data_IF_073098725958
#
_entry.id   IF_073098725958
#
_cell.length_a   1.000
_cell.length_b   1.000
_cell.length_c   1.000
_cell.angle_alpha   90.00
_cell.angle_beta   90.00
_cell.angle_gamma   90.00
#
_symmetry.space_group_name_H-M   'P 1'
#
loop_
_entity.id
_entity.type
_entity.pdbx_description
1 polymer ?
#
# COMPACT_ATOMS: atom_id res chain seq x y z
N UNK A 1 -16.61 -5.04 3.76
CA UNK A 1 -18.26 -5.05 4.30
C UNK A 1 -18.14 -4.39 5.90
N UNK A 2 -17.09 -4.50 6.20
CA UNK A 2 -16.61 -3.64 7.88
C UNK A 2 -16.55 -2.30 7.82
N UNK A 3 -15.79 -1.78 6.51
CA UNK A 3 -15.61 -0.56 6.34
C UNK A 3 -16.74 0.16 6.06
N UNK A 4 -17.16 -0.76 5.11
CA UNK A 4 -18.75 0.07 4.01
C UNK A 4 -19.73 0.31 5.29
N UNK A 5 -19.90 -0.65 6.50
CA UNK A 5 -21.42 -0.31 7.52
C UNK A 5 -20.36 0.60 8.20
N UNK A 6 -19.24 0.85 8.67
CA UNK A 6 -18.62 2.09 9.54
C UNK A 6 -19.03 3.28 9.06
N UNK A 7 -18.46 3.57 7.28
CA UNK A 7 -19.01 4.70 6.52
C UNK A 7 -20.31 4.48 6.25
N UNK A 8 -21.32 3.73 6.64
CA UNK A 8 -23.08 3.93 6.41
C UNK A 8 -22.73 4.06 4.74
N UNK A 9 -21.91 3.35 4.40
CA UNK A 9 -22.44 2.84 2.91
C UNK A 9 -22.72 1.74 2.53
N UNK A 10 -23.42 1.48 1.01
CA UNK A 10 -24.06 -0.19 0.80
C UNK A 10 -22.25 -0.39 -0.31
N UNK A 11 -22.99 -2.16 0.09
CA UNK A 11 -21.93 -2.67 -0.50
C UNK A 11 -21.98 -3.74 -1.10
N UNK A 12 -21.42 -4.98 -1.87
CA UNK A 12 -21.71 -6.51 -2.23
C UNK A 12 -20.47 -6.60 -2.01
N UNK A 13 -20.59 -7.69 -1.29
CA UNK A 13 -19.98 -9.33 -1.14
C UNK A 13 -19.33 -10.16 -2.03
N UNK A 14 -20.73 -10.38 -2.79
CA UNK A 14 -20.57 -11.70 -3.46
C UNK A 14 -20.83 -11.49 -4.95
N UNK A 15 -21.26 -11.95 -5.79
CA UNK A 15 -21.08 -11.85 -7.84
C UNK A 15 -22.20 -10.17 -7.49
N UNK A 16 -21.34 -9.66 -8.60
CA UNK A 16 -22.38 -8.53 -9.03
C UNK A 16 -23.28 -9.08 -9.91
N UNK A 17 -24.44 -8.91 -9.79
CA UNK A 17 -25.49 -9.62 -10.48
C UNK A 17 -25.91 -8.22 -11.76
N UNK A 18 -25.55 -8.50 -13.14
CA UNK A 18 -25.71 -7.82 -14.17
C UNK A 18 -27.61 -7.19 -14.03
N UNK A 19 -27.37 -5.15 -14.34
CA UNK A 19 -28.69 -5.13 -14.09
C UNK A 19 -28.93 -4.51 -12.33
N UNK A 20 -28.12 -4.51 -11.86
CA UNK A 20 -27.94 -4.27 -9.82
C UNK A 20 -28.62 -2.51 -10.39
N UNK A 21 -27.73 -2.06 -10.95
CA UNK A 21 -28.39 -0.42 -11.35
C UNK A 21 -28.66 0.02 -12.16
N UNK A 22 -28.48 -0.81 -13.47
CA UNK A 22 -28.72 -0.32 -14.39
C UNK A 22 -31.12 -0.75 -14.93
N UNK A 23 -30.88 -1.69 -13.40
CA UNK A 23 -32.40 -2.28 -13.83
C UNK A 23 -32.92 -2.56 -12.32
N UNK A 24 -32.50 -1.05 -11.82
CA UNK A 24 -32.29 -1.27 -9.98
C UNK A 24 -34.33 -1.53 -9.69
N UNK A 25 -34.95 -1.05 -10.55
CA UNK A 25 -36.35 -1.43 -10.06
C UNK A 25 -36.72 -2.47 -9.79
N UNK A 26 -36.22 -3.67 -10.81
CA UNK A 26 -36.46 -5.22 -10.55
C UNK A 26 -35.46 -5.64 -9.47
N UNK A 27 -34.52 -5.34 -9.36
CA UNK A 27 -33.56 -5.69 -8.39
C UNK A 27 -34.27 -4.99 -6.80
N UNK A 28 -35.14 -3.75 -7.10
CA UNK A 28 -35.72 -3.62 -5.58
C UNK A 28 -37.22 -4.32 -5.42
N UNK A 29 -37.70 -4.98 -6.48
CA UNK A 29 -38.85 -5.80 -6.39
C UNK A 29 -38.30 -7.62 -5.45
N UNK A 30 -37.08 -7.33 -6.10
CA UNK A 30 -36.15 -9.08 -5.53
C UNK A 30 -36.06 -8.58 -3.84
N UNK A 31 -35.26 -7.47 -4.03
CA UNK A 31 -35.14 -6.97 -2.31
C UNK A 31 -36.29 -7.40 -1.68
N UNK A 32 -37.62 -6.88 -2.10
CA UNK A 32 -38.88 -6.70 -1.63
C UNK A 32 -39.83 -7.73 -0.76
N UNK A 33 -38.84 -8.96 -2.00
CA UNK A 33 -39.57 -10.60 -1.55
C UNK A 33 -38.83 -10.82 -0.70
N UNK A 34 -37.20 -10.67 -0.23
CA UNK A 34 -36.48 -10.94 1.00
C UNK A 34 -37.61 -10.30 2.41
N UNK A 35 -38.14 -9.15 2.35
CA UNK A 35 -38.61 -8.51 3.40
C UNK A 35 -40.11 -9.25 3.19
N UNK A 36 -40.73 -9.72 2.57
CA UNK A 36 -41.75 -10.85 2.58
C UNK A 36 -41.38 -11.71 3.15
N UNK A 37 -40.20 -12.65 2.82
CA UNK A 37 -40.43 -14.00 2.98
C UNK A 37 -39.96 -14.00 5.00
N UNK A 38 -39.56 -12.64 5.43
CA UNK A 38 -39.15 -12.54 6.51
C UNK A 38 -39.89 -12.36 7.66
N UNK A 39 -41.00 -11.72 6.65
CA UNK A 39 -42.66 -11.54 7.42
C UNK A 39 -43.86 -13.27 7.16
N UNK A 40 -43.44 -13.29 6.41
CA UNK A 40 -44.27 -15.04 6.42
C UNK A 40 -43.54 -15.90 7.74
N UNK A 41 -41.75 -15.75 7.82
CA UNK A 41 -41.70 -16.65 8.88
C UNK A 41 -42.08 -15.77 10.13
N UNK A 42 -41.93 -14.38 10.53
CA UNK A 42 -42.63 -14.02 11.84
C UNK A 42 -43.99 -14.14 11.94
N UNK A 43 -44.80 -14.04 10.92
CA UNK A 43 -46.20 -14.82 10.85
C UNK A 43 -46.48 -15.93 11.03
N UNK A 44 -45.65 -17.00 10.85
CA UNK A 44 -46.16 -18.21 11.07
C UNK A 44 -46.64 -18.75 9.90
N UNK A 45 -46.59 -17.84 8.69
CA UNK A 45 -47.52 -18.27 7.47
C UNK A 45 -46.41 -20.07 6.95
N UNK A 46 -45.02 -19.55 7.34
CA UNK A 46 -44.52 -20.83 6.67
C UNK A 46 -44.44 -22.32 6.85
N UNK A 47 -45.06 -22.35 8.64
CA UNK A 47 -45.41 -23.29 9.08
C UNK A 47 -46.54 -24.39 8.42
N UNK A 48 -47.19 -23.41 8.00
CA UNK A 48 -48.50 -23.77 7.03
C UNK A 48 -48.24 -24.44 5.85
N UNK A 49 -47.33 -23.63 5.43
CA UNK A 49 -46.83 -24.95 3.93
C UNK A 49 -46.55 -26.33 3.63
N UNK A 50 -45.92 -26.95 3.06
CA UNK A 50 -45.79 -28.10 2.90
C UNK A 50 -44.09 -28.24 3.10
N UNK A 51 -43.48 -29.16 4.02
CA UNK A 51 -42.12 -28.89 4.08
C UNK A 51 -41.13 -28.51 2.84
N UNK A 52 -41.16 -29.07 1.95
CA UNK A 52 -40.64 -29.08 0.33
C UNK A 52 -40.67 -27.92 0.05
N UNK A 53 -41.79 -26.73 -0.34
CA UNK A 53 -41.82 -25.73 -0.24
C UNK A 53 -41.21 -24.14 0.60
N UNK A 54 -41.23 -24.89 1.72
CA UNK A 54 -40.49 -23.75 2.98
C UNK A 54 -38.85 -24.19 2.48
N UNK A 55 -38.61 -25.49 2.36
CA UNK A 55 -37.32 -25.46 1.65
C UNK A 55 -36.81 -24.81 0.79
N UNK A 56 -37.61 -25.05 -0.18
CA UNK A 56 -37.28 -24.04 -1.13
C UNK A 56 -37.26 -22.40 -1.16
N UNK A 57 -38.32 -21.83 -0.56
CA UNK A 57 -38.08 -20.88 0.01
C UNK A 57 -36.95 -20.44 0.73
N UNK A 58 -36.97 -21.01 1.62
CA UNK A 58 -35.65 -20.76 2.36
C UNK A 58 -34.34 -20.82 1.65
N UNK A 59 -34.15 -21.52 0.62
CA UNK A 59 -32.91 -21.92 -0.03
C UNK A 59 -32.98 -20.50 -0.97
N UNK A 60 -33.78 -19.83 -1.77
CA UNK A 60 -33.77 -19.01 -2.46
C UNK A 60 -33.78 -17.37 -2.10
N UNK A 61 -34.14 -17.89 -0.44
CA UNK A 61 -33.89 -16.21 0.70
C UNK A 61 -32.01 -16.22 0.63
N UNK A 62 -32.00 -17.30 1.40
CA UNK A 62 -30.39 -17.71 1.45
C UNK A 62 -29.84 -16.95 0.23
N UNK A 63 -29.85 -17.46 -1.17
CA UNK A 63 -29.36 -17.14 -2.14
C UNK A 63 -29.46 -15.88 -1.97
N UNK A 64 -30.52 -14.85 -2.46
CA UNK A 64 -30.67 -13.49 -2.43
C UNK A 64 -30.43 -12.60 -1.51
N UNK A 65 -30.75 -13.12 -0.26
CA UNK A 65 -29.65 -12.30 1.02
C UNK A 65 -28.34 -12.27 0.50
N UNK A 66 -27.36 -13.42 0.47
CA UNK A 66 -25.99 -12.92 0.40
C UNK A 66 -25.59 -11.90 -0.95
N UNK A 67 -26.64 -12.09 -1.75
CA UNK A 67 -26.31 -11.04 -2.69
C UNK A 67 -26.40 -9.52 -2.47
N UNK A 68 -27.60 -9.16 -1.77
CA UNK A 68 -28.40 -7.92 -1.68
C UNK A 68 -28.18 -7.44 -0.33
N UNK A 69 -27.89 -7.89 0.82
CA UNK A 69 -27.96 -7.79 1.94
C UNK A 69 -27.41 -6.48 2.58
N UNK A 70 -26.08 -6.34 1.36
CA UNK A 70 -25.32 -4.96 1.68
C UNK A 70 -25.96 -3.38 1.25
N UNK A 71 -26.83 -4.04 -0.08
CA UNK A 71 -27.63 -3.13 -0.76
C UNK A 71 -29.56 -3.38 -0.48
N UNK A 72 -29.79 -3.73 0.63
CA UNK A 72 -31.22 -3.93 0.79
C UNK A 72 -32.09 -2.54 0.77
N UNK A 73 -31.12 -1.38 2.20
CA UNK A 73 -31.60 -0.44 2.34
C UNK A 73 -31.91 0.91 1.49
N UNK A 74 -31.01 0.26 0.11
CA UNK A 74 -30.71 1.69 -1.01
C UNK A 74 -32.24 1.92 -1.79
N UNK A 75 -32.37 3.55 -1.51
CA UNK A 75 -33.15 3.70 -1.64
C UNK A 75 -33.27 4.50 -3.25
N UNK A 76 -31.90 4.63 -3.76
CA UNK A 76 -31.49 5.28 -4.62
C UNK A 76 -30.23 5.66 -5.16
N UNK A 77 -30.02 5.11 -6.71
CA UNK A 77 -28.82 5.02 -6.89
C UNK A 77 -27.87 5.36 -6.40
N UNK A 78 -26.47 5.13 -5.97
CA UNK A 78 -25.73 5.85 -5.55
C UNK A 78 -24.56 6.63 -6.55
N UNK A 79 -24.45 7.62 -5.67
CA UNK A 79 -23.29 9.18 -6.47
C UNK A 79 -21.86 8.76 -6.64
N UNK A 80 -21.49 7.51 -6.14
CA UNK A 80 -19.96 6.62 -6.49
C UNK A 80 -20.03 5.59 -6.33
N UNK A 81 -19.00 5.02 -6.68
CA UNK A 81 -18.51 3.46 -6.92
C UNK A 81 -17.31 3.39 -6.33
N UNK A 82 -16.71 2.21 -5.32
CA UNK A 82 -15.28 1.95 -5.30
C UNK A 82 -15.42 0.11 -5.66
N UNK A 83 -14.30 -0.07 -6.25
CA UNK A 83 -13.98 -1.02 -7.21
C UNK A 83 -12.91 -1.83 -6.89
N UNK A 84 -13.16 -2.59 -5.91
CA UNK A 84 -11.51 -3.61 -5.46
C UNK A 84 -10.57 -4.37 -6.39
N UNK A 85 -12.06 -4.88 -7.69
CA UNK A 85 -10.55 -5.46 -8.54
C UNK A 85 -11.79 -5.31 -10.03
N UNK A 86 -11.00 -4.47 -10.76
CA UNK A 86 -12.02 -3.73 -12.08
C UNK A 86 -11.84 -5.17 -12.80
N UNK A 87 -11.29 -6.00 -13.12
CA UNK A 87 -11.23 -7.05 -13.94
C UNK A 87 -12.31 -8.44 -13.59
N UNK A 88 -12.38 -8.33 -12.45
CA UNK A 88 -13.83 -9.18 -11.75
C UNK A 88 -14.84 -8.38 -12.12
N UNK A 89 -15.37 -7.34 -11.71
CA UNK A 89 -16.22 -6.30 -11.49
C UNK A 89 -16.59 -5.65 -12.64
N UNK A 90 -16.13 -6.09 -14.34
CA UNK A 90 -16.45 -5.37 -14.68
C UNK A 90 -17.59 -5.18 -15.66
N UNK A 91 -18.51 -5.71 -15.15
CA UNK A 91 -19.82 -5.31 -14.89
C UNK A 91 -20.94 -4.57 -14.68
N UNK A 92 -20.00 -4.36 -13.43
CA UNK A 92 -20.53 -3.23 -12.46
C UNK A 92 -20.14 -2.10 -13.14
N UNK A 93 -19.37 -2.02 -13.71
CA UNK A 93 -18.18 -0.85 -14.32
C UNK A 93 -19.13 -0.14 -15.11
N UNK A 94 -19.41 -1.40 -16.54
CA UNK A 94 -20.23 -1.02 -17.55
C UNK A 94 -21.31 0.10 -17.24
N UNK A 95 -22.19 -0.87 -16.06
CA UNK A 95 -23.18 -0.12 -14.96
C UNK A 95 -22.98 1.13 -15.08
N UNK A 96 -22.02 1.36 -13.80
CA UNK A 96 -22.21 2.85 -13.70
C UNK A 96 -21.30 3.89 -14.22
N UNK A 97 -20.84 3.44 -15.16
CA UNK A 97 -20.32 4.10 -16.85
C UNK A 97 -21.51 4.61 -17.44
N UNK A 98 -22.52 3.56 -17.69
CA UNK A 98 -23.86 4.10 -18.73
C UNK A 98 -24.64 4.95 -18.09
N UNK A 99 -24.70 4.85 -16.72
CA UNK A 99 -25.66 5.52 -15.66
C UNK A 99 -24.85 6.65 -14.92
N UNK A 100 -23.41 7.07 -15.53
CA UNK A 100 -22.35 8.71 -15.39
C UNK A 100 -22.39 8.34 -13.69
N UNK A 101 -22.24 7.31 -13.13
CA UNK A 101 -21.78 7.22 -11.83
C UNK A 101 -20.06 6.92 -12.00
N UNK A 102 -19.52 8.09 -11.22
CA UNK A 102 -17.95 7.87 -10.90
C UNK A 102 -17.56 6.68 -10.00
N UNK A 103 -16.31 6.04 -11.21
CA UNK A 103 -16.19 4.85 -10.46
C UNK A 103 -14.43 5.05 -9.86
N UNK A 104 -14.06 4.60 -8.88
CA UNK A 104 -12.87 4.60 -8.20
C UNK A 104 -12.40 3.02 -7.94
N UNK A 105 -11.39 3.09 -8.76
CA UNK A 105 -10.86 1.54 -8.84
C UNK A 105 -9.47 1.39 -8.47
N UNK A 106 -9.58 0.19 -7.79
CA UNK A 106 -7.97 -0.21 -7.29
C UNK A 106 -8.03 -0.94 -8.31
N UNK A 107 -6.49 -0.27 -8.42
CA UNK A 107 -5.72 -1.24 -10.40
C UNK A 107 -4.52 -1.51 -10.19
N UNK A 108 -4.44 -2.93 -10.10
CA UNK A 108 -3.01 -3.94 -10.32
C UNK A 108 -2.32 -4.08 -11.62
N UNK A 109 -1.66 -4.25 -11.96
CA UNK A 109 -0.95 -4.68 -13.32
C UNK A 109 -1.60 -5.67 -13.77
N UNK A 110 -2.74 -6.22 -13.84
CA UNK A 110 -3.55 -7.43 -14.59
C UNK A 110 -4.52 -6.21 -14.98
N UNK A 111 -4.79 -5.27 -14.68
CA UNK A 111 -5.98 -4.55 -15.41
C UNK A 111 -5.96 -2.97 -16.11
N UNK A 112 -6.96 -2.64 -17.27
CA UNK A 112 -6.50 -1.47 -18.04
C UNK A 112 -6.67 -0.58 -16.49
N UNK A 113 -6.68 0.57 -16.82
CA UNK A 113 -6.55 1.70 -15.91
C UNK A 113 -7.89 2.73 -16.39
N UNK A 114 -8.01 2.38 -17.77
CA UNK A 114 -8.88 3.47 -18.50
C UNK A 114 -10.09 2.51 -17.78
N UNK A 115 -10.68 1.89 -17.43
CA UNK A 115 -11.88 1.20 -17.18
C UNK A 115 -12.71 2.46 -15.70
N UNK A 116 -11.85 2.71 -15.29
CA UNK A 116 -12.09 3.53 -14.22
C UNK A 116 -12.05 5.33 -14.35
N UNK A 117 -12.83 5.73 -13.53
CA UNK A 117 -12.64 7.27 -13.65
C UNK A 117 -11.29 7.82 -12.48
N UNK A 118 -11.47 7.23 -11.39
CA UNK A 118 -10.40 7.34 -10.60
C UNK A 118 -9.58 6.56 -10.47
N UNK A 119 -8.40 6.03 -10.36
CA UNK A 119 -7.41 5.14 -10.22
C UNK A 119 -6.27 5.29 -8.73
N UNK A 120 -6.80 4.28 -8.50
CA UNK A 120 -5.80 3.77 -7.20
C UNK A 120 -5.10 2.93 -7.69
N UNK A 121 -3.21 2.92 -8.04
CA UNK A 121 -2.70 1.92 -8.52
C UNK A 121 -2.21 0.78 -6.97
N UNK A 122 -2.47 0.09 -6.72
CA UNK A 122 -2.51 -1.13 -5.86
C UNK A 122 -2.48 -2.09 -6.01
N UNK A 123 -1.99 -3.01 -4.97
CA UNK A 123 -2.15 -4.44 -4.79
C UNK A 123 -4.19 -5.09 -4.56
N UNK A 124 -4.72 -5.58 -5.33
CA UNK A 124 -6.16 -6.08 -5.22
C UNK A 124 -6.30 -7.74 -5.08
N UNK A 125 -5.14 -8.25 -4.70
CA UNK A 125 -5.01 -9.65 -4.31
C UNK A 125 -4.59 -9.60 -2.51
N UNK A 126 -4.20 -8.31 -2.27
CA UNK A 126 -3.36 -8.49 -0.81
C UNK A 126 -4.49 -8.26 0.22
N UNK A 127 -5.42 -9.00 1.09
CA UNK A 127 -6.34 -8.23 2.11
C UNK A 127 -6.06 -7.02 2.84
N UNK A 128 -4.64 -7.08 3.31
CA UNK A 128 -4.23 -5.84 3.67
C UNK A 128 -4.02 -4.86 3.25
N UNK A 129 -3.66 -4.60 1.91
CA UNK A 129 -3.37 -3.94 1.36
C UNK A 129 -4.94 -3.36 0.72
N UNK A 130 -5.67 -3.68 0.59
CA UNK A 130 -7.15 -3.71 0.18
C UNK A 130 -7.72 -3.60 1.67
N UNK A 131 -7.82 -3.86 2.62
CA UNK A 131 -8.17 -3.53 3.80
C UNK A 131 -7.75 -1.73 4.35
N UNK A 132 -6.24 -1.56 4.14
CA UNK A 132 -6.20 -0.25 4.30
C UNK A 132 -6.59 0.90 3.26
N UNK A 133 -6.57 0.45 2.08
CA UNK A 133 -6.82 1.31 1.18
C UNK A 133 -8.56 1.88 1.47
N UNK A 134 -9.33 0.70 1.34
CA UNK A 134 -10.95 0.81 1.83
C UNK A 134 -10.94 1.68 3.33
N UNK A 135 -10.29 1.06 3.97
CA UNK A 135 -9.81 1.83 5.33
C UNK A 135 -9.96 3.74 5.41
N UNK A 136 -8.85 3.96 4.42
CA UNK A 136 -8.42 5.59 4.92
C UNK A 136 -9.86 6.04 3.54
N UNK A 137 -10.14 5.08 2.36
CA UNK A 137 -11.57 5.71 1.82
C UNK A 137 -13.14 6.23 2.69
N UNK A 138 -13.08 5.11 3.49
CA UNK A 138 -14.31 5.15 4.66
C UNK A 138 -13.99 5.93 5.59
N UNK A 139 -12.89 6.93 5.49
CA UNK A 139 -12.35 7.95 6.70
C UNK A 139 -12.92 9.03 5.96
N UNK A 140 -12.29 9.24 4.60
CA UNK A 140 -12.74 10.28 4.03
C UNK A 140 -14.26 10.78 4.07
N UNK A 141 -14.92 9.40 3.52
CA UNK A 141 -16.82 9.24 3.56
C UNK A 141 -16.86 9.78 5.09
N UNK A 142 -16.58 9.78 5.86
CA UNK A 142 -16.54 9.39 7.60
C UNK A 142 -16.30 11.06 7.79
N UNK A 143 -15.00 11.76 7.24
CA UNK A 143 -14.79 13.33 7.37
C UNK A 143 -15.99 14.00 6.45
N UNK A 144 -16.31 14.09 5.33
CA UNK A 144 -17.24 14.46 4.53
C UNK A 144 -18.80 14.34 5.44
N UNK A 145 -19.06 13.58 6.41
CA UNK A 145 -20.27 13.16 7.10
C UNK A 145 -20.33 13.30 8.61
N UNK A 146 -18.91 14.21 9.13
CA UNK A 146 -19.27 14.52 10.58
C UNK A 146 -18.85 13.11 11.20
N UNK A 147 -18.60 11.78 10.84
CA UNK A 147 -18.75 11.27 11.30
C UNK A 147 -17.01 10.55 11.99
N UNK A 148 -16.97 9.66 12.95
CA UNK A 148 -15.71 9.39 13.23
C UNK A 148 -14.89 8.91 12.53
N UNK A 149 -13.42 9.03 12.58
CA UNK A 149 -12.45 8.66 12.02
C UNK A 149 -11.97 7.54 12.58
N UNK A 150 -10.95 6.30 12.25
CA UNK A 150 -9.69 5.21 12.74
C UNK A 150 -8.89 4.84 11.89
N UNK A 151 -8.03 5.22 13.29
CA UNK A 151 -6.61 4.87 12.34
C UNK A 151 -6.43 3.28 12.31
N UNK A 152 -6.13 3.31 11.11
CA UNK A 152 -5.82 1.54 10.42
C UNK A 152 -3.89 1.42 10.69
N UNK A 153 -3.17 2.10 11.58
CA UNK A 153 -2.45 1.35 12.03
C UNK A 153 -2.63 0.94 13.38
N UNK A 154 -2.49 -0.50 12.94
CA UNK A 154 -2.56 -1.49 14.53
C UNK A 154 -1.46 -0.86 15.12
N UNK A 155 -1.49 -0.81 16.13
CA UNK A 155 -0.18 -1.15 16.98
C UNK A 155 0.99 -2.19 17.25
N UNK A 156 0.35 -3.17 16.37
CA UNK A 156 1.31 -4.06 16.23
C UNK A 156 2.01 -3.40 14.65
N UNK A 157 1.39 -2.94 13.74
CA UNK A 157 1.91 -2.04 12.90
C UNK A 157 2.86 -0.55 12.72
N UNK A 158 2.28 -0.58 14.33
CA UNK A 158 3.12 1.13 14.68
C UNK A 158 4.73 0.40 15.43
N UNK A 159 5.03 -0.85 15.91
CA UNK A 159 5.93 -1.57 16.73
C UNK A 159 6.28 -1.95 15.61
N UNK A 160 6.16 -2.67 14.67
CA UNK A 160 6.85 -3.05 13.69
C UNK A 160 7.36 -1.92 12.48
N UNK A 161 6.90 -0.76 12.43
CA UNK A 161 7.40 0.35 11.69
C UNK A 161 8.56 0.78 12.49
N UNK A 162 8.56 1.30 13.62
CA UNK A 162 9.52 1.37 14.65
C UNK A 162 10.25 1.05 14.86
N UNK A 163 10.74 -0.91 14.60
CA UNK A 163 11.60 -1.67 15.12
C UNK A 163 11.99 -1.83 13.23
N UNK A 164 11.63 -1.54 12.28
CA UNK A 164 12.30 -1.14 10.77
C UNK A 164 12.82 0.14 10.34
N UNK A 165 12.28 1.57 10.77
CA UNK A 165 13.18 2.50 11.11
C UNK A 165 14.73 2.16 11.84
N UNK A 166 14.12 1.13 13.26
CA UNK A 166 15.50 1.53 14.23
C UNK A 166 16.44 0.70 13.61
N UNK A 167 15.80 -0.72 12.51
CA UNK A 167 17.18 -1.38 12.48
C UNK A 167 17.26 -0.81 11.08
N UNK A 168 17.10 -0.03 10.04
CA UNK A 168 17.89 0.92 9.02
C UNK A 168 18.15 2.01 9.51
N UNK A 169 17.98 2.61 10.90
CA UNK A 169 19.08 3.34 11.19
C UNK A 169 20.18 2.85 11.79
N UNK A 170 19.93 1.73 12.79
CA UNK A 170 21.78 0.51 13.18
C UNK A 170 22.33 -0.03 12.32
N UNK A 171 21.54 -0.51 10.57
CA UNK A 171 22.11 -0.72 9.45
C UNK A 171 22.68 0.44 9.03
N UNK A 172 22.53 1.70 9.08
CA UNK A 172 22.76 2.63 7.94
C UNK A 172 23.97 3.21 9.13
N UNK A 173 24.18 3.20 10.55
CA UNK A 173 25.54 3.69 11.24
C UNK A 173 26.48 2.19 11.06
N UNK A 174 25.94 1.07 11.19
CA UNK A 174 27.09 -0.26 10.98
C UNK A 174 27.54 0.00 9.42
N UNK A 175 26.83 0.23 8.06
CA UNK A 175 27.27 0.35 7.04
C UNK A 175 28.26 1.56 6.88
N UNK A 176 27.63 2.78 7.71
CA UNK A 176 28.87 3.81 8.25
C UNK A 176 30.40 3.62 8.78
N UNK A 177 29.96 2.64 10.07
CA UNK A 177 31.45 2.38 10.70
C UNK A 177 32.09 1.21 9.89
N UNK A 178 31.68 0.41 9.51
CA UNK A 178 32.24 -0.70 8.45
C UNK A 178 32.85 -0.47 6.96
N UNK A 179 32.45 1.31 6.47
CA UNK A 179 33.07 1.57 5.36
C UNK A 179 34.08 2.55 5.82
N UNK A 180 33.73 3.00 7.04
CA UNK A 180 34.98 3.98 7.89
C UNK A 180 35.80 3.01 8.19
N UNK A 181 36.18 2.00 8.49
CA UNK A 181 37.01 0.85 8.85
C UNK A 181 37.53 0.46 8.04
N UNK A 182 36.81 -0.06 6.94
CA UNK A 182 37.52 -0.88 5.40
C UNK A 182 38.10 0.26 4.62
N UNK A 183 37.91 1.80 4.74
CA UNK A 183 38.80 2.88 4.23
C UNK A 183 40.07 3.13 5.64
N UNK A 184 39.82 2.84 6.55
CA UNK A 184 41.13 2.72 7.20
C UNK A 184 41.83 2.13 7.40
N UNK A 185 41.30 0.68 7.04
CA UNK A 185 42.25 -0.48 6.46
C UNK A 185 43.40 -0.34 4.73
N UNK A 186 42.62 -0.34 4.05
CA UNK A 186 43.12 0.18 2.77
C UNK A 186 44.05 1.25 2.83
N UNK A 187 43.87 2.22 3.85
CA UNK A 187 44.69 3.26 3.59
C UNK A 187 45.88 2.98 4.74
N UNK A 188 45.66 1.97 5.62
CA UNK A 188 47.16 1.29 6.26
C UNK A 188 47.30 0.58 5.39
N UNK A 189 47.06 -0.75 4.71
CA UNK A 189 47.78 -1.22 3.48
C UNK A 189 48.41 -0.65 2.88
N UNK A 190 47.80 0.81 1.93
CA UNK A 190 48.44 1.55 1.06
C UNK A 190 49.39 2.06 1.94
N UNK A 191 49.90 2.56 2.97
CA UNK A 191 50.69 2.90 3.49
C UNK A 191 51.54 2.19 3.68
N UNK A 192 51.83 1.00 3.99
CA UNK A 192 52.32 0.27 4.29
C UNK A 192 53.23 -0.57 2.50
N UNK A 193 52.41 -0.84 1.91
CA UNK A 193 52.97 -0.92 0.63
C UNK A 193 54.21 0.25 0.20
N UNK A 194 53.47 1.43 0.43
CA UNK A 194 54.17 2.76 0.29
C UNK A 194 55.50 2.67 0.69
N UNK A 195 55.63 2.19 2.09
CA UNK A 195 56.75 2.23 2.86
C UNK A 195 57.73 1.01 2.47
N UNK A 196 57.61 0.32 1.90
CA UNK A 196 58.45 -1.15 1.27
C UNK A 196 59.02 -0.80 -0.09
N UNK A 197 58.65 0.30 -0.54
CA UNK A 197 59.00 0.38 -2.37
C UNK A 197 59.64 1.82 -2.43
N UNK A 198 60.39 2.49 -1.64
CA UNK A 198 60.76 3.62 -1.61
C UNK A 198 62.18 3.85 -1.07
N UNK A 199 63.20 3.41 -1.53
CA UNK A 199 64.70 4.73 -1.47
C UNK A 199 65.04 5.12 -3.28
N UNK A 200 64.05 5.04 -4.10
CA UNK A 200 64.22 5.58 -5.39
C UNK A 200 63.04 6.56 -5.98
N UNK A 201 63.07 8.01 -6.04
CA UNK A 201 62.69 8.58 -7.03
C UNK A 201 61.42 9.75 -6.59
N UNK A 202 61.41 9.95 -5.70
CA UNK A 202 60.04 10.99 -4.80
C UNK A 202 59.93 12.01 -5.91
N UNK A 203 61.05 12.66 -7.00
CA UNK A 203 60.59 13.45 -7.65
C UNK A 203 59.62 12.95 -8.82
N UNK A 204 59.31 11.98 -8.74
CA UNK A 204 58.40 11.55 -10.12
C UNK A 204 57.14 11.25 -9.46
N UNK A 205 56.08 11.52 -8.09
CA UNK A 205 55.24 11.20 -7.31
C UNK A 205 54.84 12.76 -7.91
N UNK A 206 53.26 12.93 -7.62
CA UNK A 206 52.39 13.94 -7.19
C UNK A 206 51.89 14.75 -6.20
N UNK A 207 52.07 15.60 -6.17
CA UNK A 207 51.51 16.54 -5.12
C UNK A 207 50.10 16.27 -4.54
N UNK A 208 49.58 15.09 -4.62
CA UNK A 208 48.73 14.69 -3.74
C UNK A 208 49.51 13.64 -3.14
N UNK A 209 49.97 12.88 -3.68
CA UNK A 209 50.53 11.80 -3.25
C UNK A 209 51.86 12.08 -1.70
N UNK A 210 52.56 13.53 -2.39
CA UNK A 210 53.72 14.11 -1.43
C UNK A 210 53.25 14.30 -0.57
N UNK A 211 51.55 14.92 -0.19
CA UNK A 211 50.82 15.81 0.68
C UNK A 211 50.41 14.69 1.63
N UNK A 212 49.92 13.50 1.28
CA UNK A 212 49.86 12.28 1.90
C UNK A 212 50.83 11.69 2.68
N UNK A 213 52.01 11.70 2.08
CA UNK A 213 53.40 11.52 2.83
C UNK A 213 53.57 12.63 3.82
N UNK A 214 53.56 13.46 3.63
CA UNK A 214 54.09 14.65 4.72
C UNK A 214 52.85 14.52 5.84
N UNK A 215 51.39 14.40 5.17
CA UNK A 215 50.86 14.18 6.31
C UNK A 215 50.80 12.74 7.25
N UNK A 216 51.25 11.69 6.79
CA UNK A 216 51.50 10.33 7.81
C UNK A 216 52.92 10.44 8.27
N UNK A 217 53.85 11.40 7.98
CA UNK A 217 55.09 11.68 8.99
C UNK A 217 54.85 12.91 9.65
N UNK A 218 53.44 13.37 9.68
CA UNK A 218 53.07 14.05 11.24
C UNK A 218 53.53 15.51 10.89
N UNK A 219 53.95 15.93 9.76
CA UNK A 219 54.68 17.47 9.20
C UNK A 219 53.37 18.28 9.51
N UNK A 220 53.45 18.95 10.38
CA UNK A 220 52.51 20.87 10.56
C UNK A 220 52.60 21.51 9.12
N UNK A 221 51.37 21.76 8.51
CA UNK A 221 51.23 23.20 7.53
C UNK A 221 51.88 22.43 6.20
N UNK A 222 51.43 20.94 5.65
CA UNK A 222 52.13 20.44 4.61
C UNK A 222 50.87 20.95 3.29
N UNK A 223 49.70 21.19 3.50
CA UNK A 223 48.70 21.62 3.09
C UNK A 223 48.55 22.70 2.03
N UNK A 224 49.97 23.92 2.57
CA UNK A 224 50.15 24.92 2.42
C UNK A 224 51.31 24.91 0.97
N UNK A 225 52.29 23.87 1.42
CA UNK A 225 53.31 23.75 1.00
C UNK A 225 53.42 23.20 -0.88
N UNK A 226 54.19 24.04 -1.89
CA UNK A 226 54.77 23.49 -3.09
C UNK A 226 55.38 22.53 -3.64
N UNK A 227 55.30 21.40 -4.44
CA UNK A 227 55.94 20.59 -4.82
C UNK A 227 57.24 20.15 -4.29
N UNK A 228 57.84 21.20 -4.15
CA UNK A 228 59.67 21.97 -4.52
C UNK A 228 59.74 21.82 -2.63
N UNK A 229 59.04 22.24 -1.63
CA UNK A 229 58.60 22.19 -0.37
C UNK A 229 58.93 21.32 0.14
N UNK A 230 58.23 20.53 -0.22
CA UNK A 230 57.55 19.17 0.02
C UNK A 230 59.04 17.96 -0.35
N UNK A 231 59.07 17.85 -1.27
CA UNK A 231 60.29 16.87 -1.77
C UNK A 231 61.84 17.09 -0.98
N UNK A 232 62.06 18.64 -0.24
CA UNK A 232 62.93 19.01 0.71
C UNK A 232 62.94 18.73 2.10
N UNK A 233 61.65 18.05 2.87
CA UNK A 233 61.49 18.13 3.95
C UNK A 233 60.92 16.74 3.44
N UNK A 234 60.97 15.34 2.78
CA UNK A 234 60.22 14.31 3.18
C UNK A 234 61.62 13.62 2.52
N UNK A 235 62.86 14.68 2.28
CA UNK A 235 64.22 14.03 2.07
C UNK A 235 65.28 14.11 2.84
N UNK A 236 64.57 14.46 3.86
CA UNK A 236 65.35 15.04 5.19
C UNK A 236 65.65 13.99 6.13
#
# INVERSE_FOLDING_TARGET
MEEAIRSDSYYVTERWLGGTLTNFRTIKRRIGYLDQVEKMEANGTLDVLPKKEVIKIKKEYDKLNSYFCGIRNMKKLPDAMIITDPKKEYIAIKEARKLGIPVFGIVDTNCDPDLVDYVIPANDDAVRAVKIILGVLANAINEGTDREMVDFLTDDDKNKNANKESKKESKKSETKEVKAEAKKEEVKEAVEEIKAEDKEDLSKKTVAELKEMAKAEGIEGYSKLKKSELLEILNK
#
